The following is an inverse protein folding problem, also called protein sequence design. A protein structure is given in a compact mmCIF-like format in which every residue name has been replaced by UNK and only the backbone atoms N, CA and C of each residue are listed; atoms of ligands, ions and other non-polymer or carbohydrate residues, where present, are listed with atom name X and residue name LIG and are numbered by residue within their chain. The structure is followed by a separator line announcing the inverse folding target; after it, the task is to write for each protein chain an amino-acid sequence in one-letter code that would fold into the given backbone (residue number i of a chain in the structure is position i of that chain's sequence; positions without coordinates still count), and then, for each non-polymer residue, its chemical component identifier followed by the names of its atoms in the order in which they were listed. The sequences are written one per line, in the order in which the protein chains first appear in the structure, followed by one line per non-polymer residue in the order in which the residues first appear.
data_IF_798555091843
#
_entry.id   IF_798555091843
#
_cell.length_a   1.000
_cell.length_b   1.000
_cell.length_c   1.000
_cell.angle_alpha   90.00
_cell.angle_beta   90.00
_cell.angle_gamma   90.00
#
_symmetry.space_group_name_H-M   'P 1'
#
loop_
_entity.id
_entity.type
_entity.pdbx_description
1 polymer ?
#
# COMPACT_ATOMS: atom_id res chain seq x y z
N UNK A 1 21.31 -7.84 22.07
CA UNK A 1 19.97 -7.10 21.32
C UNK A 1 19.20 -7.76 20.77
N UNK A 2 18.87 -9.41 20.21
CA UNK A 2 17.86 -9.84 20.38
C UNK A 2 16.92 -10.11 21.13
N UNK A 3 16.79 -10.26 22.77
CA UNK A 3 16.08 -10.17 23.65
C UNK A 3 15.24 -9.01 23.87
N UNK A 4 15.96 -7.57 23.81
CA UNK A 4 15.41 -6.46 24.00
C UNK A 4 14.79 -6.37 22.65
N UNK A 5 15.12 -6.34 21.31
CA UNK A 5 13.94 -6.44 20.18
C UNK A 5 12.69 -6.92 20.41
N UNK A 6 12.95 -8.29 20.45
CA UNK A 6 11.63 -9.13 20.91
C UNK A 6 10.68 -8.41 21.78
N UNK A 7 10.96 -8.21 22.77
CA UNK A 7 10.36 -7.30 23.93
C UNK A 7 10.02 -5.81 23.17
N UNK A 8 10.48 -5.16 22.61
CA UNK A 8 10.29 -3.63 22.53
C UNK A 8 9.80 -3.49 20.96
N UNK A 9 9.59 -4.97 20.04
CA UNK A 9 8.68 -4.63 19.11
C UNK A 9 6.95 -4.98 19.29
N UNK A 10 6.95 -6.69 20.05
CA UNK A 10 5.96 -7.03 20.89
C UNK A 10 5.00 -6.02 21.92
N UNK A 11 6.12 -5.44 22.20
CA UNK A 11 5.48 -4.34 23.68
C UNK A 11 4.30 -3.39 23.23
N UNK A 12 3.84 -2.88 23.77
CA UNK A 12 2.62 -1.74 23.99
C UNK A 12 3.52 -0.41 24.34
N UNK A 13 4.93 0.18 24.40
CA UNK A 13 5.48 0.27 25.23
C UNK A 13 6.45 1.48 23.96
N UNK A 14 5.56 2.91 24.31
CA UNK A 14 6.11 3.94 23.01
C UNK A 14 7.85 4.41 23.53
N UNK A 15 9.07 3.97 23.04
CA UNK A 15 10.49 4.86 23.47
C UNK A 15 10.41 5.92 22.92
N UNK A 16 10.29 7.37 23.67
CA UNK A 16 10.67 8.36 23.25
C UNK A 16 12.54 8.37 23.15
N UNK A 17 13.44 9.41 22.16
CA UNK A 17 14.38 9.87 22.56
C UNK A 17 14.31 11.40 23.39
N UNK A 18 15.06 11.11 24.23
CA UNK A 18 15.58 12.59 24.52
C UNK A 18 16.03 13.22 24.47
N UNK A 19 16.96 13.16 23.44
CA UNK A 19 17.62 14.40 22.27
C UNK A 19 17.37 14.33 21.23
N UNK A 20 18.22 13.79 20.20
CA UNK A 20 18.01 13.84 18.53
C UNK A 20 17.45 12.86 17.57
N UNK A 21 17.34 12.05 18.15
CA UNK A 21 16.93 10.54 17.94
C UNK A 21 18.39 9.45 17.19
N UNK A 22 19.55 10.25 17.26
CA UNK A 22 20.36 9.93 16.71
C UNK A 22 21.38 9.45 17.82
N UNK A 23 21.52 8.95 19.42
CA UNK A 23 22.09 8.41 20.05
C UNK A 23 23.06 7.00 19.57
N UNK A 24 24.05 7.18 19.56
CA UNK A 24 25.32 6.00 19.60
C UNK A 24 24.94 4.99 20.61
N UNK A 25 24.64 3.87 20.03
CA UNK A 25 24.48 2.85 20.80
C UNK A 25 25.85 1.65 20.63
N UNK A 26 26.04 1.83 22.07
CA UNK A 26 27.30 0.71 22.53
C UNK A 26 27.12 0.03 23.93
N UNK A 27 28.23 -1.04 23.93
CA UNK A 27 27.76 -1.62 25.45
C UNK A 27 27.14 -1.13 26.29
N UNK A 28 27.93 -0.31 26.37
CA UNK A 28 27.67 0.80 27.82
C UNK A 28 26.35 1.95 27.62
N UNK A 29 26.21 2.17 26.26
CA UNK A 29 25.00 3.70 26.30
C UNK A 29 23.52 2.84 25.62
N UNK A 30 23.88 1.76 25.53
CA UNK A 30 22.79 0.75 24.79
C UNK A 30 21.11 0.92 26.14
N UNK A 31 21.31 1.15 27.17
CA UNK A 31 21.02 1.13 28.28
C UNK A 31 19.44 2.71 28.09
N UNK A 32 20.65 3.66 27.82
CA UNK A 32 20.56 4.94 27.87
C UNK A 32 19.26 5.31 26.89
N UNK A 33 19.58 4.64 25.95
CA UNK A 33 18.19 5.27 24.50
C UNK A 33 17.67 3.85 24.19
N UNK A 34 16.42 3.68 24.66
CA UNK A 34 15.81 2.48 23.95
C UNK A 34 15.30 2.88 23.10
N UNK A 35 14.97 3.73 22.65
CA UNK A 35 14.95 4.23 21.13
C UNK A 35 15.23 4.64 20.01
N UNK A 36 16.39 4.77 20.05
CA UNK A 36 17.35 4.82 18.85
C UNK A 36 17.70 3.09 19.19
N UNK A 37 18.38 2.34 20.19
CA UNK A 37 18.59 1.02 20.26
C UNK A 37 17.43 0.04 19.23
N UNK A 38 16.20 0.78 19.22
CA UNK A 38 15.09 -0.16 18.55
C UNK A 38 15.15 -0.05 16.95
N UNK A 39 15.43 1.41 16.91
CA UNK A 39 15.39 1.48 15.61
C UNK A 39 16.66 0.96 14.69
N UNK A 40 17.89 1.19 15.43
CA UNK A 40 18.89 0.66 15.06
C UNK A 40 19.07 -1.10 14.81
N UNK A 41 18.20 -1.35 15.51
CA UNK A 41 17.57 -2.90 15.42
C UNK A 41 16.57 -3.51 14.00
N UNK A 42 15.90 -2.44 13.94
CA UNK A 42 15.13 -2.50 12.35
C UNK A 42 16.01 -2.29 11.21
N UNK A 43 17.20 -1.23 11.87
CA UNK A 43 18.35 -1.25 10.60
C UNK A 43 19.30 -1.96 10.14
N UNK A 44 19.20 -2.68 10.93
CA UNK A 44 19.86 -4.23 11.12
C UNK A 44 19.02 -5.47 11.05
N UNK A 45 17.78 -5.32 10.03
CA UNK A 45 17.41 -6.13 9.23
C UNK A 45 16.63 -7.08 10.81
N UNK A 46 16.38 -6.41 11.71
CA UNK A 46 16.10 -7.52 12.86
C UNK A 46 14.09 -7.55 12.09
N UNK A 47 13.53 -8.54 12.10
CA UNK A 47 12.12 -8.51 12.45
C UNK A 47 11.41 -9.75 12.98
N UNK A 48 9.78 -9.23 13.62
CA UNK A 48 9.40 -9.94 14.43
C UNK A 48 8.78 -11.56 12.91
N UNK A 49 9.23 -12.51 13.49
CA UNK A 49 8.69 -13.67 12.83
C UNK A 49 9.43 -14.38 11.22
N UNK A 50 10.43 -14.18 11.25
CA UNK A 50 11.30 -15.14 10.40
C UNK A 50 10.69 -16.75 10.16
N UNK A 51 9.12 -16.36 9.53
CA UNK A 51 8.99 -17.88 8.97
C UNK A 51 9.09 -17.21 7.68
N UNK A 52 10.03 -18.25 7.21
CA UNK A 52 10.09 -18.00 5.47
C UNK A 52 8.98 -18.68 4.83
N UNK A 53 8.44 -17.82 4.04
CA UNK A 53 7.52 -17.70 3.29
C UNK A 53 7.89 -19.14 2.02
N UNK A 54 7.27 -20.37 2.70
CA UNK A 54 6.93 -21.26 1.94
C UNK A 54 6.00 -20.98 1.05
N UNK A 55 6.96 -20.46 -0.69
CA UNK A 55 5.83 -20.88 -1.86
C UNK A 55 4.83 -21.37 -1.45
N UNK A 56 3.96 -20.80 -1.72
CA UNK A 56 2.02 -21.07 -2.30
C UNK A 56 1.85 -21.47 -3.67
N UNK A 57 2.64 -22.56 -4.13
CA UNK A 57 2.34 -23.10 -5.38
C UNK A 57 0.81 -23.62 -5.45
N UNK A 58 0.04 -23.59 -6.45
CA UNK A 58 -0.85 -24.54 -7.07
C UNK A 58 -2.65 -23.88 -6.47
N UNK A 59 -3.47 -22.55 -7.21
CA UNK A 59 -4.03 -22.85 -7.56
C UNK A 59 -4.65 -22.96 -8.90
N UNK A 60 -5.16 -23.94 -9.77
CA UNK A 60 -5.03 -23.80 -11.26
C UNK A 60 -6.76 -24.07 -11.35
N UNK A 61 -6.83 -22.54 -12.23
CA UNK A 61 -8.28 -22.98 -13.51
C UNK A 61 -8.49 -21.43 -13.37
N UNK A 62 -8.50 -20.94 -14.70
CA UNK A 62 -9.24 -21.48 -15.79
C UNK A 62 -8.37 -20.59 -17.20
N UNK A 63 -8.40 -21.94 -18.10
CA UNK A 63 -8.47 -21.52 -19.16
C UNK A 63 -8.86 -20.67 -19.99
N UNK A 64 -8.80 -19.26 -21.10
CA UNK A 64 -9.02 -19.02 -22.11
C UNK A 64 -8.90 -17.70 -22.64
N UNK A 65 -7.66 -17.45 -23.39
CA UNK A 65 -7.50 -16.40 -24.89
C UNK A 65 -6.65 -16.41 -25.15
N UNK A 66 -5.63 -17.97 -25.56
CA UNK A 66 -4.68 -17.79 -26.37
C UNK A 66 -5.24 -17.81 -27.81
N UNK A 67 -5.89 -16.46 -28.42
CA UNK A 67 -5.93 -16.32 -29.53
C UNK A 67 -5.93 -14.78 -29.90
N UNK A 68 -4.77 -14.18 -30.55
CA UNK A 68 -4.42 -12.68 -31.54
C UNK A 68 -3.73 -11.96 -30.84
N UNK A 69 -2.17 -12.41 -30.85
CA UNK A 69 -1.44 -11.60 -31.81
C UNK A 69 0.10 -11.79 -31.68
N UNK A 70 0.75 -12.99 -32.20
CA UNK A 70 1.88 -13.05 -32.64
C UNK A 70 2.19 -12.54 -34.06
N UNK A 71 2.49 -11.13 -33.80
CA UNK A 71 3.22 -10.93 -34.97
C UNK A 71 4.39 -9.40 -34.65
N UNK A 72 5.23 -10.12 -34.74
CA UNK A 72 6.22 -9.49 -34.22
C UNK A 72 7.20 -7.68 -34.99
N UNK A 73 8.22 -7.35 -34.17
CA UNK A 73 9.10 -6.70 -34.60
C UNK A 73 10.68 -6.18 -33.57
N UNK A 74 11.44 -6.31 -34.18
CA UNK A 74 12.47 -6.39 -33.49
C UNK A 74 13.38 -4.87 -33.70
N UNK A 75 13.90 -4.91 -32.56
CA UNK A 75 15.02 -3.63 -32.83
C UNK A 75 14.87 -2.24 -32.47
N UNK A 76 15.42 -0.94 -32.24
CA UNK A 76 16.58 -0.64 -31.49
C UNK A 76 16.41 -0.09 -30.71
N UNK A 77 17.16 0.32 -29.92
CA UNK A 77 18.33 1.27 -28.75
C UNK A 77 18.49 2.71 -29.38
N UNK A 78 17.98 3.39 -28.50
CA UNK A 78 18.49 5.00 -28.35
C UNK A 78 18.20 5.52 -26.93
N UNK A 79 19.48 5.94 -26.76
CA UNK A 79 19.44 6.83 -25.57
C UNK A 79 19.41 8.35 -25.53
N UNK A 80 18.97 8.73 -24.36
CA UNK A 80 18.61 10.57 -24.19
C UNK A 80 18.77 10.50 -22.69
N UNK A 81 19.57 11.62 -22.51
CA UNK A 81 19.17 11.71 -20.77
C UNK A 81 18.70 13.07 -20.48
N UNK A 82 17.72 12.67 -19.39
CA UNK A 82 16.24 13.63 -19.03
C UNK A 82 16.61 13.40 -17.33
N UNK A 83 16.70 14.48 -16.58
CA UNK A 83 17.17 14.45 -15.42
C UNK A 83 16.70 13.76 -14.50
N UNK A 84 17.40 13.21 -13.66
CA UNK A 84 16.69 11.82 -12.72
C UNK A 84 16.39 12.48 -11.36
N UNK A 85 15.38 12.46 -11.02
CA UNK A 85 14.85 12.32 -9.31
C UNK A 85 15.86 11.76 -8.89
N UNK A 86 16.00 12.11 -7.39
CA UNK A 86 16.78 10.90 -6.95
C UNK A 86 16.53 9.59 -6.36
N UNK A 87 17.00 8.85 -6.79
CA UNK A 87 16.98 7.58 -6.32
C UNK A 87 16.71 7.50 -4.83
N UNK A 88 15.50 6.58 -4.90
CA UNK A 88 15.21 6.37 -3.55
C UNK A 88 15.77 5.11 -2.95
N UNK A 89 16.55 5.14 -2.72
CA UNK A 89 17.23 3.59 -2.90
C UNK A 89 17.18 2.78 -1.75
N UNK A 90 15.80 2.05 -1.47
CA UNK A 90 15.42 1.34 -0.29
C UNK A 90 14.15 0.76 -0.83
N UNK A 91 13.95 1.57 -1.90
CA UNK A 91 11.82 0.98 -2.23
C UNK A 91 12.08 0.58 -3.70
N UNK A 92 12.50 -1.06 -4.00
CA UNK A 92 12.16 -1.68 -4.80
C UNK A 92 10.74 -2.25 -5.14
N UNK A 93 10.09 -0.96 -6.25
CA UNK A 93 8.49 -0.97 -6.75
C UNK A 93 8.92 -2.57 -7.45
N UNK A 94 8.20 -3.68 -6.76
CA UNK A 94 8.62 -4.46 -7.68
C UNK A 94 7.44 -4.47 -8.59
N UNK A 95 7.69 -4.27 -9.91
CA UNK A 95 6.25 -4.38 -11.02
C UNK A 95 5.23 -4.96 -10.97
N UNK A 96 5.31 -6.41 -10.12
CA UNK A 96 3.93 -6.71 -9.34
C UNK A 96 2.78 -5.90 -9.15
N UNK A 97 3.55 -5.14 -8.16
CA UNK A 97 3.02 -4.24 -7.25
C UNK A 97 1.91 -3.51 -8.31
N UNK A 98 2.67 -2.72 -9.47
CA UNK A 98 2.05 -1.66 -9.95
C UNK A 98 1.24 -2.06 -10.80
N UNK A 99 1.46 -3.51 -11.61
CA UNK A 99 0.44 -4.27 -12.52
C UNK A 99 -1.21 -4.45 -11.39
N UNK A 100 -0.86 -4.90 -9.89
CA UNK A 100 -1.94 -5.00 -9.51
C UNK A 100 -2.32 -4.05 -9.03
N UNK A 101 -1.96 -3.06 -8.97
CA UNK A 101 -2.79 -1.50 -8.29
C UNK A 101 -3.32 -1.07 -9.88
N UNK A 102 -2.55 -1.02 -10.79
CA UNK A 102 -3.62 -0.56 -12.32
C UNK A 102 -4.32 -1.62 -12.44
N UNK A 103 -4.34 -3.06 -12.23
CA UNK A 103 -5.68 -4.07 -12.74
C UNK A 103 -7.06 -4.00 -11.40
N UNK A 104 -6.58 -3.22 -10.22
CA UNK A 104 -8.11 -2.80 -9.62
C UNK A 104 -8.31 -1.43 -9.49
N UNK A 105 -7.69 -0.52 -10.10
CA UNK A 105 -8.57 0.95 -10.76
C UNK A 105 -9.46 0.46 -10.34
N UNK A 106 -10.48 1.61 -10.06
CA UNK A 106 -11.90 1.33 -9.59
C UNK A 106 -12.84 1.91 -10.81
N UNK A 107 -13.43 1.55 -11.90
CA UNK A 107 -14.47 2.16 -12.93
C UNK A 107 -15.17 3.29 -12.69
N UNK A 108 -14.48 4.62 -13.75
CA UNK A 108 -15.07 5.54 -13.23
C UNK A 108 -16.61 5.36 -13.60
N UNK A 109 -17.09 6.03 -12.02
CA UNK A 109 -18.76 6.39 -11.62
C UNK A 109 -19.11 7.69 -11.75
N UNK A 110 -20.09 7.54 -12.98
CA UNK A 110 -20.95 8.68 -13.61
C UNK A 110 -22.41 9.62 -12.57
N UNK A 111 -22.76 10.59 -12.55
CA UNK A 111 -23.69 11.34 -11.74
C UNK A 111 -25.07 10.78 -12.49
N UNK A 112 -24.75 10.43 -13.96
CA UNK A 112 -26.06 10.52 -14.94
C UNK A 112 -27.23 11.39 -14.45
N UNK A 113 -26.06 12.04 -14.82
CA UNK A 113 -27.22 13.66 -14.93
C UNK A 113 -28.23 13.90 -16.71
N UNK A 114 -29.05 14.34 -16.45
CA UNK A 114 -29.60 14.63 -17.57
C UNK A 114 -29.83 16.30 -17.87
N UNK A 115 -29.15 16.24 -19.16
CA UNK A 115 -28.76 18.07 -19.52
C UNK A 115 -30.11 18.48 -20.05
N UNK A 116 -30.95 17.99 -20.36
CA UNK A 116 -31.87 18.09 -21.22
C UNK A 116 -33.02 18.40 -20.03
N UNK A 117 -33.15 18.79 -18.54
CA UNK A 117 -34.29 18.83 -17.49
C UNK A 117 -33.29 20.16 -17.23
N UNK A 118 -34.04 21.14 -16.76
CA UNK A 118 -33.52 22.12 -15.88
C UNK A 118 -33.35 21.83 -14.43
N UNK A 119 -31.73 22.34 -14.17
CA UNK A 119 -30.98 21.96 -12.75
C UNK A 119 -31.69 22.82 -11.61
N UNK A 120 -32.08 21.55 -10.89
CA UNK A 120 -32.82 22.22 -9.62
C UNK A 120 -31.83 21.66 -8.10
N UNK A 121 -31.71 22.62 -7.53
CA UNK A 121 -30.72 22.04 -6.11
C UNK A 121 -31.27 20.51 -5.72
N UNK A 122 -32.82 20.65 -5.79
CA UNK A 122 -33.01 19.11 -5.26
C UNK A 122 -32.20 17.60 -6.19
N UNK A 123 -32.53 18.06 -7.37
CA UNK A 123 -31.95 17.51 -8.26
C UNK A 123 -30.18 16.94 -7.99
N UNK A 124 -30.07 17.73 -8.26
CA UNK A 124 -28.61 17.92 -7.95
C UNK A 124 -28.06 17.31 -6.96
N UNK A 125 -28.81 17.42 -5.34
CA UNK A 125 -28.23 16.80 -4.27
C UNK A 125 -28.85 15.31 -4.28
N UNK A 126 -29.59 14.93 -4.98
CA UNK A 126 -30.41 13.66 -5.17
C UNK A 126 -29.16 13.02 -6.03
N UNK A 127 -28.77 13.97 -6.96
CA UNK A 127 -27.44 12.61 -8.12
C UNK A 127 -26.62 12.62 -7.60
N UNK A 128 -25.96 13.83 -6.57
CA UNK A 128 -24.74 13.74 -5.71
C UNK A 128 -23.98 12.54 -4.86
N UNK A 129 -25.71 12.47 -3.84
CA UNK A 129 -26.10 11.74 -2.91
C UNK A 129 -25.90 10.30 -3.79
N UNK A 130 -26.83 9.66 -4.31
CA UNK A 130 -26.69 8.42 -5.67
C UNK A 130 -25.30 8.50 -5.95
N UNK A 131 -24.80 9.35 -6.67
CA UNK A 131 -23.29 8.92 -6.60
C UNK A 131 -22.31 8.60 -5.56
N UNK A 132 -22.44 9.14 -4.79
CA UNK A 132 -21.75 9.15 -3.72
C UNK A 132 -22.28 7.44 -3.43
N UNK A 133 -23.27 6.93 -2.80
CA UNK A 133 -23.70 5.64 -2.51
C UNK A 133 -22.91 4.38 -3.38
N UNK A 134 -23.08 4.67 -4.70
CA UNK A 134 -22.47 3.88 -6.18
C UNK A 134 -20.75 4.26 -6.01
N UNK A 135 -20.59 5.24 -5.71
CA UNK A 135 -18.93 5.26 -5.65
C UNK A 135 -18.33 3.97 -3.85
N UNK A 136 -19.12 4.87 -2.81
CA UNK A 136 -18.59 3.87 -1.83
C UNK A 136 -18.44 2.52 -2.05
N UNK A 137 -19.46 1.78 -2.87
CA UNK A 137 -19.36 0.36 -3.17
C UNK A 137 -18.63 -0.08 -4.01
N UNK A 138 -17.82 0.87 -4.90
CA UNK A 138 -16.60 0.66 -5.58
C UNK A 138 -15.26 1.02 -4.69
N UNK A 139 -15.26 1.92 -3.72
CA UNK A 139 -14.18 2.22 -2.90
C UNK A 139 -13.87 0.59 -1.66
N UNK A 140 -14.98 0.49 -1.40
CA UNK A 140 -14.91 -1.08 -0.70
C UNK A 140 -14.47 -2.37 -1.21
N UNK A 141 -14.52 -2.58 -2.65
CA UNK A 141 -14.35 -3.17 -3.42
C UNK A 141 -13.10 -3.03 -3.49
N UNK A 142 -12.38 -2.01 -4.27
CA UNK A 142 -11.39 -1.53 -4.30
C UNK A 142 -9.89 -2.01 -3.11
N UNK A 143 -10.65 -1.42 -1.99
CA UNK A 143 -9.71 -1.86 -0.65
C UNK A 143 -9.68 -3.31 -0.72
N UNK A 144 -10.80 -3.86 -0.64
CA UNK A 144 -10.65 -5.38 -0.66
C UNK A 144 -9.58 -6.20 -1.24
N UNK A 145 -9.56 -5.27 -2.90
CA UNK A 145 -8.47 -5.77 -3.84
C UNK A 145 -6.89 -5.62 -3.10
N UNK A 146 -7.01 -4.48 -2.89
CA UNK A 146 -5.75 -4.07 -2.23
C UNK A 146 -4.73 -5.00 -1.83
N UNK A 147 -3.57 -5.72 -2.28
CA UNK A 147 -2.76 -6.28 -0.90
C UNK A 147 -2.51 -6.28 0.27
N UNK A 148 -2.52 -7.12 0.61
CA UNK A 148 -2.72 -6.97 2.16
C UNK A 148 -3.52 -6.21 3.22
N UNK A 149 -4.55 -5.81 2.50
CA UNK A 149 -5.92 -4.51 3.39
C UNK A 149 -6.76 -6.07 4.22
N UNK A 150 -6.48 -6.94 3.65
CA UNK A 150 -7.93 -8.32 4.49
C UNK A 150 -6.71 -8.85 5.20
N UNK A 151 -5.72 -8.60 5.49
CA UNK A 151 -5.13 -9.35 6.94
C UNK A 151 -4.76 -8.17 7.62
N UNK A 152 -5.24 -6.73 7.63
CA UNK A 152 -5.32 -6.16 8.81
C UNK A 152 -6.61 -6.32 9.45
N UNK A 153 -6.86 -6.13 10.98
CA UNK A 153 -7.96 -6.67 11.87
C UNK A 153 -8.93 -5.48 11.15
N UNK A 154 -10.70 -5.94 11.33
CA UNK A 154 -12.01 -5.46 11.25
C UNK A 154 -12.03 -3.84 11.35
N UNK A 155 -11.50 -3.23 12.29
CA UNK A 155 -11.44 -1.86 13.35
C UNK A 155 -10.36 -1.08 12.35
N UNK A 156 -9.23 -2.16 11.79
CA UNK A 156 -8.28 -1.18 11.37
C UNK A 156 -8.77 -0.84 9.41
N UNK A 157 -9.46 -1.46 9.14
CA UNK A 157 -10.17 -2.23 7.62
C UNK A 157 -11.31 -0.63 7.67
N UNK A 158 -11.98 -0.68 8.62
CA UNK A 158 -13.07 0.00 8.91
C UNK A 158 -12.65 1.92 8.93
N UNK A 159 -11.09 1.67 9.88
CA UNK A 159 -10.69 3.36 10.32
C UNK A 159 -10.29 3.90 8.77
N UNK A 160 -9.68 2.71 8.07
CA UNK A 160 -8.51 3.53 6.59
C UNK A 160 -9.46 3.43 5.34
N UNK A 161 -10.82 2.76 5.64
CA UNK A 161 -11.92 3.50 4.84
C UNK A 161 -12.59 4.92 5.19
N UNK A 162 -12.89 4.66 6.25
CA UNK A 162 -13.65 6.08 6.58
C UNK A 162 -12.79 7.28 6.52
N UNK A 163 -11.08 7.48 6.84
CA UNK A 163 -10.05 8.64 6.44
C UNK A 163 -9.96 8.61 5.25
N UNK A 164 -10.04 7.66 4.55
CA UNK A 164 -9.77 7.86 2.64
C UNK A 164 -11.10 8.46 2.09
N UNK A 165 -12.52 7.85 2.59
CA UNK A 165 -13.72 8.58 1.66
C UNK A 165 -14.11 9.80 1.89
N UNK A 166 -13.80 10.22 3.41
CA UNK A 166 -13.80 11.27 4.23
C UNK A 166 -13.24 12.12 3.98
#
# INVERSE_FOLDING_TARGET
CKVFFKRAAEGKQKYLCATRNDCTIDKFRRKNCPSCRLRKCYEAGMTLGARKLKKLGNLKAQEELDWIFSAGRRSSKELSPGMGIPQLEGYSCQPIFLNVLEAIEPVVVCAGHDNNQPDSFALLLSSLNELGERQLVHVVKWANALPGFRNLHVSDQMTVIQYSWM
#
